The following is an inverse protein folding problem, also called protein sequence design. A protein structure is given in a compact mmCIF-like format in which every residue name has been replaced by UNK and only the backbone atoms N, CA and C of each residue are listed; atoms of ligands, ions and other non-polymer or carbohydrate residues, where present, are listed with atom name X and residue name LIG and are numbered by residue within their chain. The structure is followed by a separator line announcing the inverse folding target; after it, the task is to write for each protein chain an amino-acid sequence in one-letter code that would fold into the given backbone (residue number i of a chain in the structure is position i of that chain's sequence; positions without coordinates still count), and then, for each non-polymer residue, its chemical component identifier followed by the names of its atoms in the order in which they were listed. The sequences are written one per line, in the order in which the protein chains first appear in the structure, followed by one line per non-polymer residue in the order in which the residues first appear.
data_IF_625782660774
#
_entry.id   IF_625782660774
#
_cell.length_a   1.000
_cell.length_b   1.000
_cell.length_c   1.000
_cell.angle_alpha   90.00
_cell.angle_beta   90.00
_cell.angle_gamma   90.00
#
_symmetry.space_group_name_H-M   'P 1'
#
loop_
_entity.id
_entity.type
_entity.pdbx_description
1 polymer ?
#
# COMPACT_ATOMS: atom_id res chain seq x y z
N UNK A 1 -17.74 2.66 -10.71
CA UNK A 1 -16.95 3.41 -10.20
C UNK A 1 -16.90 5.17 -10.70
N UNK A 2 -16.01 6.02 -10.36
CA UNK A 2 -16.23 7.66 -10.88
C UNK A 2 -14.29 7.84 -10.47
N UNK A 3 -14.41 9.50 -11.22
CA UNK A 3 -13.45 9.90 -11.22
C UNK A 3 -13.30 11.50 -10.87
N UNK A 4 -12.86 12.07 -10.27
CA UNK A 4 -12.71 13.13 -9.72
C UNK A 4 -11.79 13.94 -10.70
N UNK A 5 -11.95 15.25 -11.44
CA UNK A 5 -10.68 16.08 -11.89
C UNK A 5 -10.69 17.56 -11.62
N UNK A 6 -9.76 18.03 -11.68
CA UNK A 6 -9.20 19.47 -11.13
C UNK A 6 -9.01 19.78 -12.62
N UNK A 7 -9.40 20.47 -13.39
CA UNK A 7 -9.16 20.48 -15.07
C UNK A 7 -8.65 19.43 -15.62
N UNK A 8 -7.66 19.04 -16.35
CA UNK A 8 -7.22 17.83 -17.21
C UNK A 8 -6.54 16.88 -16.18
N UNK A 9 -6.29 17.61 -14.48
CA UNK A 9 -5.64 16.38 -13.92
C UNK A 9 -6.50 15.57 -12.97
N UNK A 10 -6.05 14.85 -13.03
CA UNK A 10 -7.36 13.07 -12.00
C UNK A 10 -6.43 13.46 -10.97
N UNK A 11 -7.61 14.10 -9.69
CA UNK A 11 -6.90 13.99 -8.20
C UNK A 11 -7.33 12.87 -7.58
N UNK A 12 -8.82 12.41 -8.23
CA UNK A 12 -9.25 11.18 -7.19
C UNK A 12 -9.95 9.85 -8.22
N UNK A 13 -9.49 8.69 -7.48
CA UNK A 13 -10.68 7.48 -8.05
C UNK A 13 -11.35 6.83 -6.95
N UNK A 14 -12.58 6.64 -7.31
CA UNK A 14 -13.23 5.81 -5.64
C UNK A 14 -14.30 4.79 -6.74
N UNK A 15 -14.79 4.00 -5.96
CA UNK A 15 -15.25 3.18 -6.08
C UNK A 15 -16.32 3.26 -4.63
N UNK A 16 -17.97 2.83 -5.44
CA UNK A 16 -19.29 2.37 -4.62
C UNK A 16 -19.62 1.43 -4.54
N UNK A 17 -20.04 0.44 -3.89
CA UNK A 17 -20.52 -1.33 -3.84
C UNK A 17 -21.39 -1.34 -2.99
N UNK A 18 -21.37 -0.17 -1.47
CA UNK A 18 -22.34 -0.32 -0.41
C UNK A 18 -23.31 0.56 -0.88
N UNK A 19 -22.86 1.70 -1.25
CA UNK A 19 -24.26 2.92 -1.33
C UNK A 19 -24.89 3.20 -3.03
N UNK A 20 -25.37 3.98 -3.48
CA UNK A 20 -25.36 4.36 -4.83
C UNK A 20 -24.45 5.72 -4.84
N UNK A 21 -23.68 5.64 -6.24
CA UNK A 21 -23.38 6.72 -6.69
C UNK A 21 -23.40 8.02 -6.26
N UNK A 22 -24.65 8.57 -6.36
CA UNK A 22 -25.30 10.04 -5.89
C UNK A 22 -24.90 9.84 -4.13
N UNK A 23 -25.25 9.60 -3.88
CA UNK A 23 -25.27 9.12 -1.91
C UNK A 23 -23.70 9.38 -1.80
N UNK A 24 -22.84 8.54 -2.62
CA UNK A 24 -21.40 8.57 -2.37
C UNK A 24 -20.96 9.88 -2.73
N UNK A 25 -21.32 10.24 -3.59
CA UNK A 25 -20.44 12.03 -4.31
C UNK A 25 -21.24 13.07 -3.63
N UNK A 26 -22.49 13.30 -2.93
CA UNK A 26 -23.07 14.05 -2.25
C UNK A 26 -21.69 13.68 -0.29
N UNK A 27 -21.81 12.42 -0.03
CA UNK A 27 -20.82 12.85 1.23
C UNK A 27 -19.51 13.27 0.78
N UNK A 28 -18.57 13.03 -0.46
CA UNK A 28 -17.88 13.95 -1.19
C UNK A 28 -18.11 15.33 -1.21
N UNK A 29 -19.22 15.98 -1.49
CA UNK A 29 -19.33 17.34 -1.61
C UNK A 29 -19.82 18.25 -0.72
N UNK A 30 -20.80 17.78 0.16
CA UNK A 30 -21.59 17.89 1.13
C UNK A 30 -20.96 17.58 2.71
N UNK A 31 -19.93 16.72 2.57
CA UNK A 31 -19.74 16.21 4.13
C UNK A 31 -18.72 16.52 4.97
N UNK A 32 -17.79 16.32 5.66
CA UNK A 32 -16.89 17.02 6.74
C UNK A 32 -15.51 16.14 6.15
N UNK A 33 -14.46 16.49 7.23
CA UNK A 33 -12.92 15.74 7.16
C UNK A 33 -13.05 14.49 7.69
N UNK A 34 -14.19 13.99 8.15
CA UNK A 34 -14.44 12.81 8.31
C UNK A 34 -15.32 11.77 7.44
N UNK A 35 -16.35 12.63 6.31
CA UNK A 35 -17.01 12.06 5.43
C UNK A 35 -16.63 10.85 4.66
N UNK A 36 -15.32 11.43 4.50
CA UNK A 36 -14.66 10.77 3.06
C UNK A 36 -12.92 10.82 2.88
N UNK A 37 -11.92 10.20 2.27
CA UNK A 37 -10.97 10.32 2.02
C UNK A 37 -10.64 11.32 0.98
N UNK A 38 -11.37 11.44 0.55
CA UNK A 38 -11.21 12.81 -0.45
C UNK A 38 -11.58 14.53 -0.49
N UNK A 39 -12.37 14.34 0.89
CA UNK A 39 -12.46 15.44 1.61
C UNK A 39 -11.60 15.98 2.79
N UNK A 40 -11.22 15.12 3.41
CA UNK A 40 -9.74 14.43 4.53
C UNK A 40 -8.77 15.56 3.37
N UNK A 41 -8.25 14.67 2.07
CA UNK A 41 -7.25 14.82 1.61
C UNK A 41 -7.06 16.30 0.75
N UNK A 42 -8.44 16.94 0.56
CA UNK A 42 -8.76 18.10 -0.39
C UNK A 42 -8.16 19.12 1.23
N UNK A 43 -8.96 18.95 2.15
CA UNK A 43 -9.09 19.53 3.37
C UNK A 43 -7.68 20.24 3.98
N UNK A 44 -6.79 18.57 3.69
CA UNK A 44 -5.24 18.94 4.39
C UNK A 44 -4.33 19.92 3.47
N UNK A 45 -4.95 19.31 1.73
CA UNK A 45 -4.09 20.18 0.74
C UNK A 45 -4.63 21.66 1.29
N UNK A 46 -5.99 22.42 1.46
CA UNK A 46 -6.05 23.76 1.20
C UNK A 46 -5.63 24.03 2.07
N UNK A 47 -5.78 23.45 3.74
CA UNK A 47 -5.18 24.11 4.77
C UNK A 47 -3.50 24.93 4.37
N UNK A 48 -2.31 24.19 3.72
CA UNK A 48 -1.22 24.00 3.53
C UNK A 48 -1.20 24.94 2.57
N UNK A 49 -2.10 25.56 2.13
CA UNK A 49 -2.42 26.39 0.40
C UNK A 49 -2.78 27.87 1.23
N UNK A 50 -3.84 28.23 2.20
CA UNK A 50 -4.75 28.82 3.14
C UNK A 50 -3.31 29.44 4.36
N UNK A 51 -2.72 28.67 4.53
CA UNK A 51 -1.96 28.68 5.78
C UNK A 51 -2.64 28.49 7.06
N UNK A 52 -4.31 28.20 7.11
CA UNK A 52 -4.93 28.39 8.41
C UNK A 52 -5.47 26.89 7.64
N UNK A 53 -6.57 26.01 9.07
CA UNK A 53 -7.56 25.25 8.55
C UNK A 53 -8.79 25.73 7.27
N UNK A 54 -8.92 24.84 6.14
CA UNK A 54 -10.10 25.23 5.40
C UNK A 54 -11.10 24.80 6.20
N UNK A 55 -12.48 25.53 6.08
CA UNK A 55 -13.54 25.10 6.60
C UNK A 55 -14.25 24.57 5.26
N UNK A 56 -15.04 23.48 5.96
CA UNK A 56 -16.01 22.68 5.39
C UNK A 56 -16.52 23.32 3.94
N UNK A 57 -16.81 24.77 3.82
CA UNK A 57 -17.79 25.30 2.89
C UNK A 57 -16.46 25.42 1.86
N UNK A 58 -15.25 26.07 2.15
CA UNK A 58 -14.26 26.17 1.20
C UNK A 58 -13.69 24.50 0.79
N UNK A 59 -14.00 23.61 1.65
CA UNK A 59 -13.76 22.13 0.57
C UNK A 59 -14.66 22.22 0.07
N UNK A 60 -15.96 22.17 0.12
CA UNK A 60 -17.07 22.27 -0.94
C UNK A 60 -17.31 22.84 -2.16
N UNK A 61 -16.68 24.27 -1.68
CA UNK A 61 -17.09 24.82 -3.07
C UNK A 61 -15.92 24.81 -3.79
N UNK A 62 -14.03 24.24 -3.69
CA UNK A 62 -13.58 23.47 -3.97
C UNK A 62 -14.00 22.19 -4.72
N UNK A 63 -14.54 21.30 -4.00
CA UNK A 63 -14.74 20.13 -4.78
C UNK A 63 -15.87 20.59 -5.48
N UNK A 64 -16.66 21.03 -5.51
CA UNK A 64 -17.98 21.87 -6.22
C UNK A 64 -17.28 22.51 -7.74
N UNK A 65 -16.25 22.74 -8.07
CA UNK A 65 -15.88 23.44 -8.89
C UNK A 65 -14.90 21.91 -9.79
N UNK A 66 -14.94 21.08 -9.18
CA UNK A 66 -14.47 19.95 -9.55
C UNK A 66 -15.31 18.84 -10.84
N UNK A 67 -14.97 18.28 -11.55
CA UNK A 67 -15.72 17.69 -12.86
C UNK A 67 -15.16 15.67 -11.96
N UNK A 68 -16.55 15.53 -12.21
CA UNK A 68 -16.66 14.33 -12.29
C UNK A 68 -17.47 13.22 -12.94
N UNK A 69 -16.20 12.27 -13.57
CA UNK A 69 -17.02 11.28 -14.40
C UNK A 69 -17.20 9.92 -13.71
N UNK A 70 -18.50 8.96 -14.10
CA UNK A 70 -18.53 8.14 -13.83
C UNK A 70 -18.55 6.74 -14.87
N UNK A 71 -18.70 5.53 -14.20
CA UNK A 71 -18.71 4.61 -15.12
C UNK A 71 -19.43 3.31 -14.60
N UNK A 72 -20.10 2.35 -14.93
CA UNK A 72 -20.74 1.18 -14.19
C UNK A 72 -19.64 0.23 -14.76
N UNK A 73 -19.54 -1.25 -13.85
CA UNK A 73 -18.78 -2.22 -14.41
C UNK A 73 -18.74 -3.29 -13.42
N UNK A 74 -18.61 -4.14 -13.53
CA UNK A 74 -18.90 -5.88 -12.81
C UNK A 74 -17.31 -6.35 -12.42
N UNK A 75 -16.53 -5.19 -12.73
CA UNK A 75 -15.11 -5.08 -12.41
C UNK A 75 -14.25 -4.42 -11.39
N UNK A 76 -15.19 -3.47 -10.08
CA UNK A 76 -14.85 -2.26 -9.61
C UNK A 76 -13.32 -2.03 -9.52
N UNK A 77 -12.88 -3.27 -8.70
CA UNK A 77 -11.31 -3.16 -8.07
C UNK A 77 -10.42 -3.36 -8.93
N UNK A 78 -10.47 -4.08 -10.12
CA UNK A 78 -9.52 -4.11 -11.73
C UNK A 78 -9.19 -2.93 -12.41
N UNK A 79 -10.67 -2.35 -12.52
CA UNK A 79 -10.98 -0.65 -12.66
C UNK A 79 -10.31 0.03 -12.28
N UNK A 80 -10.66 0.04 -11.24
CA UNK A 80 -9.52 0.95 -9.60
C UNK A 80 -8.28 1.02 -9.96
N UNK A 81 -7.44 0.15 -10.31
CA UNK A 81 -6.29 -0.05 -10.10
C UNK A 81 -5.44 0.26 -11.67
N UNK A 82 -6.50 -0.26 -12.78
CA UNK A 82 -5.64 0.39 -14.07
C UNK A 82 -6.22 2.10 -13.85
N UNK A 83 -7.25 2.59 -13.52
CA UNK A 83 -7.19 3.79 -13.27
C UNK A 83 -6.28 4.69 -12.38
N UNK A 84 -5.82 4.32 -11.56
CA UNK A 84 -4.52 4.30 -10.43
C UNK A 84 -3.44 4.69 -11.11
N UNK A 85 -2.86 3.29 -11.78
CA UNK A 85 -1.51 3.25 -12.68
C UNK A 85 -1.66 4.18 -13.63
N UNK A 86 -2.35 4.47 -14.61
CA UNK A 86 -2.47 5.20 -16.09
C UNK A 86 -2.93 6.80 -15.60
N UNK A 87 -3.49 7.12 -14.54
CA UNK A 87 -4.54 8.54 -14.58
C UNK A 87 -3.06 9.06 -12.79
N UNK A 88 -2.73 8.11 -12.08
CA UNK A 88 -1.51 8.48 -11.03
C UNK A 88 -2.23 9.99 -9.97
N UNK A 89 -3.53 9.31 -9.59
CA UNK A 89 -4.31 10.32 -9.17
C UNK A 89 -3.87 11.29 -8.13
N UNK A 90 -3.91 12.43 -8.06
CA UNK A 90 -3.23 13.40 -6.79
C UNK A 90 -3.43 12.75 -5.60
N UNK A 91 -4.66 12.29 -4.84
CA UNK A 91 -5.50 12.21 -3.73
C UNK A 91 -5.15 11.07 -3.22
N UNK A 92 -4.90 9.83 -4.44
CA UNK A 92 -5.02 8.73 -4.10
C UNK A 92 -4.08 7.74 -3.71
N UNK A 93 -2.70 8.72 -4.17
CA UNK A 93 -1.23 8.34 -3.84
C UNK A 93 -0.96 8.17 -1.99
N UNK A 94 -1.82 7.53 -1.31
CA UNK A 94 -1.45 6.59 -0.10
C UNK A 94 -1.97 5.56 -0.02
N UNK A 95 -1.48 5.02 -0.81
CA UNK A 95 -2.08 3.09 -0.88
C UNK A 95 -1.19 2.33 -1.73
N UNK A 96 -0.16 2.56 -2.05
CA UNK A 96 0.64 1.50 -3.36
C UNK A 96 2.49 1.75 -3.13
N UNK A 97 2.56 0.38 -1.95
CA UNK A 97 3.72 0.06 -2.29
C UNK A 97 3.90 -0.40 -3.65
N UNK A 98 5.26 -0.47 -3.57
CA UNK A 98 5.63 -1.03 -5.09
C UNK A 98 5.36 -2.18 -5.33
N UNK A 99 4.37 -2.28 -6.92
CA UNK A 99 3.83 -4.11 -7.45
C UNK A 99 4.67 -3.81 -8.76
N UNK A 100 5.81 -4.24 -8.66
CA UNK A 100 6.56 -4.37 -10.14
C UNK A 100 5.53 -5.27 -10.60
N UNK A 101 5.64 -5.91 -11.95
CA UNK A 101 4.70 -6.45 -12.92
C UNK A 101 4.71 -7.66 -12.59
N UNK A 102 4.07 -9.48 -12.35
CA UNK A 102 3.88 -10.71 -12.40
C UNK A 102 4.28 -10.73 -10.63
N UNK A 103 2.88 -10.16 -10.02
CA UNK A 103 3.09 -11.82 -8.93
C UNK A 103 1.21 -11.23 -8.59
N UNK A 104 0.64 -12.34 -9.24
CA UNK A 104 -0.80 -12.58 -8.37
C UNK A 104 -1.01 -12.74 -6.78
N UNK A 105 -1.11 -11.67 -6.31
CA UNK A 105 -1.25 -12.42 -4.99
C UNK A 105 -3.29 -11.79 -4.52
N UNK A 106 -3.51 -12.69 -4.30
CA UNK A 106 -5.54 -13.01 -3.96
C UNK A 106 -6.00 -11.40 -2.99
N UNK A 107 -6.58 -10.86 -3.08
CA UNK A 107 -7.41 -9.79 -2.33
C UNK A 107 -7.85 -9.94 -1.22
N UNK A 108 -6.88 -9.88 -0.15
CA UNK A 108 -7.40 -9.79 0.79
C UNK A 108 -7.96 -8.28 1.61
N UNK A 109 -8.65 -8.25 2.50
CA UNK A 109 -9.02 -6.97 2.91
C UNK A 109 -8.65 -6.95 4.59
N UNK A 110 -8.24 -8.52 5.14
CA UNK A 110 -8.12 -8.04 6.58
C UNK A 110 -6.82 -8.13 7.18
N UNK A 111 -6.79 -7.42 8.08
CA UNK A 111 -5.36 -6.89 8.80
C UNK A 111 -5.50 -7.56 10.04
N UNK A 112 -4.39 -8.40 10.14
CA UNK A 112 -4.20 -9.71 11.41
C UNK A 112 -2.87 -9.27 12.19
N UNK A 113 -2.79 -9.27 13.23
CA UNK A 113 -1.92 -9.09 14.44
C UNK A 113 -1.26 -10.41 14.92
N UNK A 114 0.11 -10.46 14.50
CA UNK A 114 0.81 -11.57 15.18
C UNK A 114 1.78 -11.71 16.42
N UNK A 115 1.51 -12.17 17.60
CA UNK A 115 2.55 -11.75 18.54
C UNK A 115 3.91 -12.37 18.28
N UNK A 116 4.99 -12.02 18.41
CA UNK A 116 6.41 -12.41 18.54
C UNK A 116 7.31 -12.07 19.67
N UNK A 117 7.49 -13.41 20.32
CA UNK A 117 8.48 -13.06 21.30
C UNK A 117 9.53 -14.15 21.64
N UNK A 118 10.56 -13.90 21.55
CA UNK A 118 11.65 -14.58 21.47
C UNK A 118 12.03 -15.89 22.98
N UNK A 119 11.16 -15.45 23.66
CA UNK A 119 10.74 -16.37 25.19
C UNK A 119 9.42 -17.16 24.97
N UNK A 120 8.46 -17.08 23.85
CA UNK A 120 7.56 -17.34 23.41
C UNK A 120 7.52 -18.54 23.35
N UNK A 121 6.93 -19.93 23.10
CA UNK A 121 6.72 -20.97 22.53
C UNK A 121 6.28 -20.84 20.80
N UNK A 122 5.06 -19.42 20.66
CA UNK A 122 5.08 -19.16 19.22
C UNK A 122 6.39 -18.92 18.85
N UNK A 123 7.61 -18.58 18.73
CA UNK A 123 8.72 -18.56 18.31
C UNK A 123 9.37 -19.39 18.39
N UNK A 124 9.29 -19.86 17.13
CA UNK A 124 10.07 -21.39 17.03
C UNK A 124 12.09 -21.25 16.20
N UNK A 125 12.26 -20.29 16.43
CA UNK A 125 13.45 -19.43 15.56
C UNK A 125 14.59 -19.68 16.20
N UNK A 126 15.53 -20.16 16.16
CA UNK A 126 17.09 -19.99 16.64
C UNK A 126 17.56 -18.90 16.72
N UNK A 127 16.84 -18.01 15.90
CA UNK A 127 17.15 -16.09 15.58
C UNK A 127 16.56 -15.83 16.62
N UNK A 128 17.51 -14.08 17.32
CA UNK A 128 16.09 -13.05 17.89
C UNK A 128 15.02 -12.60 16.54
N UNK A 129 14.27 -11.83 17.07
CA UNK A 129 13.19 -11.92 16.60
C UNK A 129 13.85 -10.59 15.59
N UNK A 130 14.79 -9.77 15.79
CA UNK A 130 15.66 -8.38 15.38
C UNK A 130 16.18 -9.33 14.21
N UNK A 131 17.30 -10.30 14.24
CA UNK A 131 17.88 -10.78 13.53
C UNK A 131 16.57 -11.61 12.21
N UNK A 132 15.72 -12.20 12.61
CA UNK A 132 15.10 -12.68 11.79
C UNK A 132 13.95 -11.87 10.67
N UNK A 133 13.67 -10.37 11.44
CA UNK A 133 13.56 -10.11 10.74
C UNK A 133 14.20 -8.99 9.59
N UNK A 134 15.17 -8.81 9.98
CA UNK A 134 16.51 -7.90 8.99
C UNK A 134 16.76 -8.67 7.89
N UNK A 135 16.99 -10.16 7.81
CA UNK A 135 17.42 -11.03 6.61
C UNK A 135 16.13 -12.03 6.56
N UNK A 136 14.91 -11.58 6.48
CA UNK A 136 13.96 -12.58 6.57
C UNK A 136 13.66 -11.98 4.55
N UNK A 137 13.79 -12.76 3.53
CA UNK A 137 13.82 -12.19 2.42
C UNK A 137 12.27 -13.58 1.42
N UNK A 138 11.99 -12.79 0.65
CA UNK A 138 10.89 -14.03 0.07
C UNK A 138 9.84 -14.11 0.59
N UNK A 139 9.02 -15.21 0.33
CA UNK A 139 7.80 -15.83 1.02
C UNK A 139 8.25 -16.82 1.81
N UNK A 140 8.09 -16.91 3.12
CA UNK A 140 8.29 -17.67 4.47
C UNK A 140 7.72 -18.58 5.07
N UNK A 141 7.19 -20.00 5.26
CA UNK A 141 6.22 -20.61 5.97
C UNK A 141 6.21 -20.71 7.31
N UNK A 142 5.71 -19.16 7.53
CA UNK A 142 5.40 -19.45 8.99
C UNK A 142 3.86 -19.86 9.88
N UNK A 143 4.37 -20.02 10.91
CA UNK A 143 3.75 -21.50 12.27
C UNK A 143 2.20 -19.92 12.59
N UNK A 144 1.20 -20.71 12.53
CA UNK A 144 -0.08 -20.27 13.05
C UNK A 144 -0.83 -21.28 14.33
N UNK A 145 -0.92 -20.46 15.66
CA UNK A 145 -1.09 -21.12 16.87
C UNK A 145 -2.96 -20.83 16.66
N UNK A 146 -3.51 -19.68 16.29
CA UNK A 146 -4.69 -19.59 15.70
C UNK A 146 -5.25 -18.90 14.80
N UNK A 147 -6.07 -18.23 14.45
CA UNK A 147 -6.82 -17.02 13.45
C UNK A 147 -6.44 -18.14 12.03
N UNK A 148 -6.09 -19.53 11.88
CA UNK A 148 -6.11 -20.08 10.47
C UNK A 148 -7.19 -20.17 9.42
N UNK A 149 -8.65 -19.97 10.02
CA UNK A 149 -10.15 -20.48 10.05
C UNK A 149 -10.33 -19.01 9.13
N UNK A 150 -9.68 -18.04 9.54
CA UNK A 150 -10.56 -16.48 8.77
C UNK A 150 -9.10 -15.82 8.11
N UNK A 151 -7.97 -16.09 7.93
CA UNK A 151 -6.86 -15.62 7.40
C UNK A 151 -7.22 -15.99 6.02
N UNK A 152 -7.07 -15.07 5.31
CA UNK A 152 -6.98 -15.53 4.12
C UNK A 152 -6.20 -14.83 2.57
N UNK A 153 -5.67 -15.66 1.99
CA UNK A 153 -4.48 -15.17 0.92
C UNK A 153 -4.76 -13.54 0.82
N UNK A 154 -3.94 -12.91 0.41
CA UNK A 154 -4.11 -11.44 0.44
C UNK A 154 -3.74 -10.38 1.44
N UNK A 155 -4.35 -11.30 3.08
CA UNK A 155 -4.80 -10.44 4.60
C UNK A 155 -3.40 -9.74 4.43
N UNK A 156 -3.08 -8.52 5.17
CA UNK A 156 -2.33 -7.74 5.66
C UNK A 156 -1.80 -8.78 6.93
N UNK A 157 -0.67 -9.00 7.61
CA UNK A 157 -0.40 -9.55 8.49
C UNK A 157 1.23 -8.59 9.19
N UNK A 158 0.92 -8.26 10.30
CA UNK A 158 1.94 -7.74 11.18
C UNK A 158 2.55 -8.34 12.63
N UNK A 159 4.16 -8.29 12.56
CA UNK A 159 4.77 -8.67 13.65
C UNK A 159 4.49 -7.54 14.76
N UNK A 160 4.27 -8.25 16.06
CA UNK A 160 4.12 -7.51 16.81
C UNK A 160 5.11 -7.89 18.53
N UNK A 161 6.47 -7.35 18.40
CA UNK A 161 7.28 -8.07 19.30
C UNK A 161 6.32 -7.55 20.64
N UNK A 162 6.01 -8.37 21.70
CA UNK A 162 5.59 -8.20 22.87
C UNK A 162 5.82 -7.74 24.15
N UNK A 163 7.23 -8.68 24.54
CA UNK A 163 7.98 -8.40 25.24
C UNK A 163 9.77 -8.28 25.26
N UNK A 164 10.45 -7.94 25.21
CA UNK A 164 10.38 -6.51 26.28
C UNK A 164 9.99 -5.58 25.13
N UNK A 165 9.69 -5.30 24.12
CA UNK A 165 10.16 -4.13 22.99
C UNK A 165 8.70 -3.70 22.93
N UNK A 166 7.60 -4.32 22.78
CA UNK A 166 6.18 -3.72 23.16
C UNK A 166 5.73 -3.13 21.99
N UNK A 167 6.44 -3.43 20.57
CA UNK A 167 5.74 -2.69 19.57
C UNK A 167 5.92 -3.43 17.52
N UNK A 168 5.14 -3.22 16.74
CA UNK A 168 5.37 -3.57 15.84
C UNK A 168 6.74 -3.68 14.96
N UNK A 169 7.05 -4.51 14.30
CA UNK A 169 8.07 -4.69 13.73
C UNK A 169 8.46 -5.16 12.72
N UNK A 170 7.44 -6.41 11.83
CA UNK A 170 7.35 -6.27 10.57
C UNK A 170 5.88 -6.03 10.16
N UNK A 171 5.81 -5.95 8.83
CA UNK A 171 4.68 -6.08 7.84
C UNK A 171 4.66 -6.76 6.64
N UNK A 172 3.85 -7.61 7.03
CA UNK A 172 3.39 -8.53 5.53
C UNK A 172 2.13 -8.86 4.66
N UNK A 173 2.03 -9.79 3.49
CA UNK A 173 1.22 -10.60 3.11
C UNK A 173 0.71 -11.92 3.26
N UNK A 174 -0.03 -12.35 3.21
CA UNK A 174 -0.29 -13.41 3.54
C UNK A 174 -0.23 -14.01 1.73
N UNK A 175 0.35 -14.85 1.80
CA UNK A 175 0.60 -15.24 0.22
C UNK A 175 0.06 -16.52 -0.66
N UNK A 176 -0.16 -17.21 0.61
CA UNK A 176 -1.22 -18.16 0.09
C UNK A 176 -2.30 -18.73 1.30
N UNK A 177 -3.14 -19.50 1.18
CA UNK A 177 -4.12 -20.00 2.69
C UNK A 177 -3.23 -20.22 3.18
N UNK A 178 -3.33 -20.62 4.64
CA UNK A 178 -3.31 -21.53 5.75
C UNK A 178 -3.86 -23.24 5.88
N UNK A 179 -2.40 -24.13 5.64
CA UNK A 179 -2.46 -25.68 5.28
C UNK A 179 -2.25 -26.24 6.98
N UNK A 180 -2.33 -27.08 7.17
CA UNK A 180 -1.83 -28.18 7.82
C UNK A 180 -0.95 -28.98 7.46
N UNK A 181 0.56 -28.99 7.91
CA UNK A 181 1.84 -29.15 8.10
C UNK A 181 1.73 -30.82 9.29
N UNK A 182 1.62 -31.89 8.70
CA UNK A 182 2.41 -33.10 9.63
C UNK A 182 3.11 -33.03 10.13
N UNK A 183 3.95 -32.59 11.63
CA UNK A 183 5.15 -32.61 12.09
C UNK A 183 4.93 -32.82 13.31
N UNK A 184 5.43 -34.22 13.42
CA UNK A 184 5.57 -35.08 14.36
C UNK A 184 4.18 -35.31 14.98
N UNK A 185 3.50 -35.70 16.24
CA UNK A 185 2.53 -36.36 17.06
C UNK A 185 1.40 -35.37 16.78
N UNK A 186 1.74 -33.94 16.46
CA UNK A 186 0.14 -33.21 16.28
C UNK A 186 0.72 -31.78 15.41
N UNK A 187 -0.55 -32.14 14.10
CA UNK A 187 -0.88 -31.53 13.04
C UNK A 187 -0.54 -30.30 13.22
N UNK A 188 0.42 -29.03 13.21
CA UNK A 188 0.64 -28.28 13.08
C UNK A 188 0.07 -26.81 11.82
N UNK A 189 -0.93 -25.76 11.90
CA UNK A 189 -1.04 -24.94 11.20
C UNK A 189 -0.07 -24.09 10.83
N UNK A 190 0.10 -24.16 9.50
CA UNK A 190 1.29 -23.01 8.61
C UNK A 190 0.58 -22.18 7.79
N UNK A 191 0.96 -20.74 7.43
CA UNK A 191 0.60 -20.15 6.27
C UNK A 191 1.75 -19.22 5.81
N UNK A 192 2.25 -19.15 4.49
CA UNK A 192 3.14 -18.89 4.00
C UNK A 192 2.74 -17.24 3.51
N UNK A 193 4.01 -16.50 4.19
CA UNK A 193 3.62 -15.27 4.19
C UNK A 193 4.64 -14.32 3.63
N UNK A 194 4.33 -13.44 2.72
CA UNK A 194 5.72 -12.36 2.05
C UNK A 194 5.60 -11.06 3.24
N UNK A 195 6.92 -11.39 3.58
CA UNK A 195 7.41 -9.64 4.44
C UNK A 195 7.44 -8.52 3.33
N UNK A 196 6.71 -7.38 3.99
CA UNK A 196 7.54 -6.06 3.09
C UNK A 196 8.80 -6.18 3.55
N UNK A 197 10.05 -6.05 3.06
CA UNK A 197 11.04 -5.85 3.42
C UNK A 197 11.40 -4.05 3.71
N UNK A 198 10.87 -3.37 2.51
CA UNK A 198 11.21 -1.48 3.03
C UNK A 198 10.52 -1.32 4.14
N UNK A 199 8.98 -1.93 4.68
CA UNK A 199 8.39 -1.38 5.74
C UNK A 199 8.86 -2.43 7.44
N UNK A 200 9.07 -3.44 6.73
CA UNK A 200 9.84 -4.16 7.86
C UNK A 200 11.34 -3.41 8.61
N UNK A 201 11.80 -3.11 7.53
CA UNK A 201 13.10 -1.94 7.74
C UNK A 201 12.96 -0.66 8.30
N UNK A 202 12.17 -0.07 7.66
CA UNK A 202 11.19 0.70 8.44
C UNK A 202 10.93 0.84 9.95
N UNK A 203 10.21 0.13 9.85
CA UNK A 203 9.63 -0.57 11.34
C UNK A 203 10.51 -0.71 12.42
N UNK A 204 11.56 -2.08 12.01
CA UNK A 204 13.04 -2.41 13.05
C UNK A 204 13.78 -0.86 13.38
N UNK A 205 13.70 0.36 12.46
CA UNK A 205 14.77 1.55 12.44
C UNK A 205 13.76 2.15 13.36
N UNK A 206 12.49 2.34 13.48
CA UNK A 206 11.72 3.25 14.73
C UNK A 206 11.54 2.48 15.72
N UNK A 207 12.16 2.91 16.39
CA UNK A 207 12.37 2.90 18.44
C UNK A 207 11.15 3.05 18.92
N UNK A 208 9.81 4.12 18.31
CA UNK A 208 8.72 4.43 18.90
C UNK A 208 7.93 3.14 18.23
N UNK A 209 7.32 2.82 19.54
CA UNK A 209 5.90 2.22 18.96
C UNK A 209 4.85 2.81 18.39
N UNK A 210 4.34 2.01 17.22
CA UNK A 210 3.32 2.69 16.45
C UNK A 210 2.21 2.72 17.55
N UNK A 211 1.42 3.97 17.65
CA UNK A 211 0.23 3.96 18.51
C UNK A 211 -0.79 3.58 17.91
N UNK A 212 -1.39 2.92 18.90
CA UNK A 212 -2.73 1.96 18.76
C UNK A 212 -3.21 0.46 18.90
N UNK A 213 -1.49 -0.23 19.64
CA UNK A 213 -1.91 -1.79 19.54
C UNK A 213 -1.36 -1.58 21.26
N UNK A 214 -1.99 -2.00 21.87
CA UNK A 214 -1.75 -1.77 23.33
C UNK A 214 -0.92 -3.55 23.40
N UNK A 215 0.26 -3.31 24.38
CA UNK A 215 1.12 -4.32 23.81
C UNK A 215 0.59 -5.76 25.27
N UNK A 216 -0.15 -5.23 26.11
CA UNK A 216 -1.02 -6.33 27.05
C UNK A 216 -1.75 -6.73 26.08
N UNK A 217 -2.38 -6.19 24.84
CA UNK A 217 -3.91 -7.48 24.15
C UNK A 217 -3.49 -8.39 23.29
N UNK A 218 -2.10 -8.46 22.61
CA UNK A 218 -1.47 -9.25 21.64
C UNK A 218 -0.84 -10.16 22.34
N UNK A 219 -1.40 -10.94 22.62
CA UNK A 219 -1.65 -12.34 22.81
C UNK A 219 -1.33 -14.16 22.07
N UNK A 220 -2.49 -13.51 21.17
CA UNK A 220 -2.58 -14.67 20.10
C UNK A 220 -2.73 -13.49 18.41
N UNK A 221 -2.69 -14.66 17.74
CA UNK A 221 -2.92 -14.29 16.47
C UNK A 221 -4.65 -13.75 16.35
N UNK A 222 -4.84 -12.67 15.58
CA UNK A 222 -6.12 -11.94 15.85
C UNK A 222 -6.16 -10.68 14.87
N UNK A 223 -7.74 -11.11 14.16
CA UNK A 223 -8.03 -9.40 13.32
C UNK A 223 -7.69 -8.65 14.13
N UNK A 224 -7.30 -7.58 13.42
CA UNK A 224 -6.99 -5.74 14.05
C UNK A 224 -8.45 -5.50 13.73
N UNK A 225 -8.72 -4.35 15.20
CA UNK A 225 -10.01 -3.67 14.85
C UNK A 225 -9.56 -2.43 13.63
N UNK A 226 -10.70 -1.85 13.23
CA UNK A 226 -10.93 -1.03 12.41
C UNK A 226 -10.29 0.20 12.41
N UNK A 227 -10.44 0.34 14.23
CA UNK A 227 -9.87 1.58 14.84
C UNK A 227 -8.12 1.35 14.94
N UNK A 228 -7.89 -0.08 14.83
CA UNK A 228 -6.33 -0.44 15.42
C UNK A 228 -5.50 -0.35 13.67
N UNK A 229 -6.65 -0.16 12.38
CA UNK A 229 -5.82 -0.63 11.37
C UNK A 229 -5.54 1.15 11.23
N UNK A 230 -7.12 2.20 10.97
CA UNK A 230 -6.90 3.22 11.29
C UNK A 230 -5.57 4.41 11.45
N UNK A 231 -5.71 3.85 12.72
CA UNK A 231 -4.30 4.22 13.80
C UNK A 231 -2.66 4.19 13.27
N UNK A 232 -2.73 2.66 12.76
CA UNK A 232 -1.34 2.05 12.25
C UNK A 232 -1.32 3.02 10.76
N UNK A 233 -2.25 2.95 10.06
CA UNK A 233 -2.19 3.44 8.60
C UNK A 233 -1.34 5.33 8.62
N UNK A 234 -2.87 6.32 10.10
CA UNK A 234 -2.18 7.31 10.13
C UNK A 234 -0.99 7.64 10.15
N UNK A 235 -0.57 6.72 11.32
CA UNK A 235 1.06 6.54 12.16
C UNK A 235 2.45 6.41 11.03
N UNK A 236 2.17 5.74 10.30
CA UNK A 236 2.83 5.28 9.00
C UNK A 236 2.93 6.22 8.13
N UNK A 237 2.05 6.85 7.60
CA UNK A 237 1.34 7.78 6.64
C UNK A 237 2.11 9.22 7.29
N UNK A 238 2.18 9.88 8.24
CA UNK A 238 2.42 10.64 9.52
C UNK A 238 4.32 10.67 8.98
N UNK A 239 4.74 9.31 10.00
CA UNK A 239 6.20 9.20 9.82
C UNK A 239 6.60 9.36 8.25
N UNK A 240 6.16 8.56 6.91
CA UNK A 240 6.95 8.42 5.85
C UNK A 240 6.65 10.15 5.38
N UNK A 241 5.85 10.98 5.96
CA UNK A 241 6.22 12.27 5.84
C UNK A 241 6.87 12.84 6.21
N UNK A 242 7.47 12.58 6.96
CA UNK A 242 8.83 12.84 8.26
C UNK A 242 10.22 12.53 7.75
N UNK A 243 10.66 11.45 6.32
CA UNK A 243 11.44 11.18 5.93
C UNK A 243 12.28 12.61 5.10
N UNK A 244 13.31 13.12 5.88
CA UNK A 244 13.74 14.22 5.65
C UNK A 244 14.32 14.30 4.14
N UNK A 245 13.63 15.41 3.16
CA UNK A 245 14.51 16.12 2.35
C UNK A 245 16.27 15.98 2.13
N UNK A 246 16.55 15.01 2.64
CA UNK A 246 17.83 15.07 2.45
C UNK A 246 18.99 13.90 1.96
N UNK A 247 18.52 13.77 0.61
CA UNK A 247 19.74 13.01 0.19
C UNK A 247 20.27 14.68 -0.69
N UNK A 248 22.11 14.50 -0.80
CA UNK A 248 22.47 15.59 -1.38
C UNK A 248 22.04 15.57 -3.29
N UNK A 249 21.44 16.03 -3.85
CA UNK A 249 21.00 16.27 -5.34
C UNK A 249 21.66 15.23 -6.14
N UNK A 250 22.81 15.13 -6.34
CA UNK A 250 24.06 14.27 -6.94
C UNK A 250 23.67 13.06 -6.87
N UNK A 251 23.36 12.46 -5.53
CA UNK A 251 22.88 11.21 -5.67
C UNK A 251 21.76 10.61 -6.17
N UNK A 252 20.87 11.92 -6.40
CA UNK A 252 19.39 11.27 -7.09
C UNK A 252 19.71 11.68 -8.44
N UNK A 253 20.46 12.33 -8.69
CA UNK A 253 20.64 12.82 -10.32
C UNK A 253 21.23 11.49 -10.76
N UNK A 254 22.51 10.75 -10.45
CA UNK A 254 23.18 9.78 -10.66
C UNK A 254 22.13 8.66 -10.53
N UNK A 255 21.19 8.30 -9.90
CA UNK A 255 20.39 7.15 -9.69
C UNK A 255 19.36 7.55 -10.94
N UNK A 256 18.62 8.64 -10.86
CA UNK A 256 17.16 8.71 -11.92
C UNK A 256 18.59 9.11 -13.63
N UNK A 257 20.00 9.34 -13.44
CA UNK A 257 20.19 8.65 -15.34
C UNK A 257 20.52 7.39 -15.52
N UNK A 258 21.11 6.74 -14.03
CA UNK A 258 21.53 5.24 -14.26
C UNK A 258 20.09 4.36 -14.46
N UNK A 259 19.07 4.63 -13.97
CA UNK A 259 17.38 4.36 -14.07
C UNK A 259 16.73 4.51 -15.01
N UNK A 260 17.49 5.76 -16.14
CA UNK A 260 16.55 6.24 -17.42
C UNK A 260 17.51 5.58 -18.97
N UNK A 261 18.60 4.53 -18.47
CA UNK A 261 19.58 4.34 -18.91
C UNK A 261 19.26 2.40 -19.46
N UNK A 262 18.66 1.94 -18.42
CA UNK A 262 18.74 0.77 -18.30
C UNK A 262 16.79 0.42 -18.98
N UNK A 263 16.00 1.47 -19.32
CA UNK A 263 15.20 1.00 -19.83
C UNK A 263 15.25 1.32 -21.66
N UNK A 264 16.10 1.87 -21.80
CA UNK A 264 16.61 2.37 -23.46
C UNK A 264 16.15 1.01 -24.09
N UNK A 265 17.22 0.35 -23.84
CA UNK A 265 17.13 -0.84 -25.06
C UNK A 265 15.92 -1.76 -25.14
N UNK A 266 15.11 -2.19 -24.45
CA UNK A 266 13.88 -2.76 -24.62
C UNK A 266 12.87 -1.92 -25.35
N UNK A 267 12.71 -0.85 -24.88
CA UNK A 267 12.03 0.22 -25.16
C UNK A 267 12.11 0.45 -26.91
N UNK A 268 13.83 1.16 -27.23
CA UNK A 268 13.64 0.78 -28.93
C UNK A 268 13.64 -0.40 -29.24
N UNK A 269 14.12 -1.86 -29.11
CA UNK A 269 13.51 -2.99 -29.78
C UNK A 269 11.81 -3.11 -29.64
N UNK A 270 11.18 -2.53 -29.01
CA UNK A 270 10.12 -2.81 -28.73
C UNK A 270 9.24 -2.20 -30.50
N UNK A 271 10.00 -0.59 -30.06
CA UNK A 271 9.21 0.62 -30.90
C UNK A 271 10.01 -0.41 -32.61
N UNK A 272 11.57 -0.64 -33.08
CA UNK A 272 11.71 -1.03 -34.03
C UNK A 272 11.05 -2.29 -34.34
N UNK A 273 10.35 -3.30 -33.48
CA UNK A 273 9.34 -4.61 -33.76
C UNK A 273 8.14 -3.42 -34.29
N UNK A 274 7.21 -2.95 -33.61
CA UNK A 274 6.37 -2.46 -33.64
C UNK A 274 6.24 -1.87 -35.30
N UNK A 275 7.54 -1.20 -35.50
CA UNK A 275 7.47 -0.05 -36.50
C UNK A 275 7.76 -0.26 -38.23
N UNK A 276 8.54 -1.96 -37.43
CA UNK A 276 9.28 -3.17 -38.70
C UNK A 276 10.34 -2.16 -39.30
N UNK A 277 11.54 -1.69 -38.30
CA UNK A 277 12.75 -0.86 -38.63
C UNK A 277 12.35 0.14 -39.68
N UNK A 278 11.25 1.09 -39.70
CA UNK A 278 11.24 1.80 -40.43
C UNK A 278 10.40 3.30 -39.57
N UNK A 279 10.54 4.60 -39.82
CA UNK A 279 10.30 5.20 -39.23
C UNK A 279 8.81 5.59 -39.24
N UNK A 280 7.69 5.78 -38.87
CA UNK A 280 6.52 6.06 -38.34
C UNK A 280 5.70 7.01 -39.17
N UNK A 281 6.63 8.43 -39.35
CA UNK A 281 6.74 9.80 -40.29
C UNK A 281 6.89 9.48 -41.46
N UNK A 282 7.65 9.07 -41.92
CA UNK A 282 9.13 9.29 -43.10
C UNK A 282 8.80 7.91 -44.30
N UNK A 283 8.85 6.52 -43.27
CA UNK A 283 9.06 5.42 -43.67
C UNK A 283 10.50 5.34 -44.16
N UNK A 284 11.12 5.65 -43.65
CA UNK A 284 12.87 5.59 -43.53
C UNK A 284 13.51 4.50 -42.70
N UNK A 285 14.18 3.73 -43.44
CA UNK A 285 14.87 2.63 -42.90
C UNK A 285 16.17 2.62 -42.31
N UNK A 286 16.72 3.94 -42.11
CA UNK A 286 17.56 4.49 -41.54
C UNK A 286 17.99 4.31 -39.73
N UNK A 287 18.68 3.12 -39.35
CA UNK A 287 18.68 2.44 -38.18
C UNK A 287 19.15 3.82 -36.97
N UNK A 288 19.58 4.86 -37.61
CA UNK A 288 20.07 5.89 -36.84
C UNK A 288 18.71 7.29 -36.29
N UNK A 289 17.98 7.03 -37.50
CA UNK A 289 16.84 7.64 -37.30
C UNK A 289 15.66 7.29 -35.81
N UNK A 290 15.87 6.04 -35.66
CA UNK A 290 14.54 5.11 -34.76
C UNK A 290 15.27 5.04 -33.51
#
# INVERSE_FOLDING_TARGET
MHVVFDGDEAIYVGNTTKQPLRDRLRQHLTGNRGSSALHKHVGRWLDERLGREATTVEIADWLGACEVRWRETDDPEGLKDALLQRLRPRFNRQLSGHAGPHSTVPRGTGHWIYPVNERGPQWGEDRSVWEYFTTAEGVVDWRLGSGYHQIAPGDRIWAYATEPIGRLVAGGVIWDAPYQQADGDKPQWRVPIRWDHELTRFLLADEQAVPGVPAMSVRRVRGMREEEVERLTDALDGRRALEPQGLPEGRRRRLAEITARQGQPDFRRRLLEAYGGRCAITGCDTEAAL
#
